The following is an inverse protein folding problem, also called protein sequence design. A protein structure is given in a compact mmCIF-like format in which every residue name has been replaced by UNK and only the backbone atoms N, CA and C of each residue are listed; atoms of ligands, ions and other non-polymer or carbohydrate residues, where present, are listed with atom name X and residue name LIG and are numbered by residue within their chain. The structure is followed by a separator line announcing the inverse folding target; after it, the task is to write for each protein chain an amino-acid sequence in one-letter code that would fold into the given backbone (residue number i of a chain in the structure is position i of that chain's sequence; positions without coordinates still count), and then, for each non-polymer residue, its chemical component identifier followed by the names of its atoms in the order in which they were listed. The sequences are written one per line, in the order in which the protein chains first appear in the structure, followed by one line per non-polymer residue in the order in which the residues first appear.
data_IF_276601080565
#
_entry.id   IF_276601080565
#
_cell.length_a   1.000
_cell.length_b   1.000
_cell.length_c   1.000
_cell.angle_alpha   90.00
_cell.angle_beta   90.00
_cell.angle_gamma   90.00
#
_symmetry.space_group_name_H-M   'P 1'
#
loop_
_entity.id
_entity.type
_entity.pdbx_description
1 polymer ?
#
# COMPACT_ATOMS: atom_id res chain seq x y z
N UNK A 1 -12.12 0.88 8.34
CA UNK A 1 -10.82 0.40 7.37
C UNK A 1 -9.63 -0.22 8.15
N UNK A 2 -9.09 -1.32 6.68
CA UNK A 2 -8.18 -2.08 7.02
C UNK A 2 -6.88 -1.88 6.51
N UNK A 3 -5.57 -1.40 6.88
CA UNK A 3 -4.63 -0.76 6.42
C UNK A 3 -3.73 -2.35 6.18
N UNK A 4 -3.72 -2.77 5.12
CA UNK A 4 -2.60 -3.91 5.11
C UNK A 4 -1.19 -3.18 4.54
N UNK A 5 0.05 -3.30 5.32
CA UNK A 5 1.52 -3.26 4.50
C UNK A 5 1.82 -4.48 3.45
N UNK A 6 2.08 -3.71 2.76
CA UNK A 6 2.90 -4.80 1.84
C UNK A 6 3.78 -5.63 2.41
N UNK A 7 3.71 -7.19 1.69
CA UNK A 7 5.04 -8.57 2.19
C UNK A 7 5.96 -8.34 1.83
N UNK A 8 6.80 -8.77 2.07
CA UNK A 8 8.36 -8.44 1.85
C UNK A 8 9.05 -8.63 0.66
N UNK A 9 9.34 -7.48 0.37
CA UNK A 9 9.89 -7.40 -1.13
C UNK A 9 11.30 -7.84 -1.12
N UNK A 10 12.11 -7.50 -2.22
CA UNK A 10 13.32 -8.05 -2.43
C UNK A 10 14.70 -6.81 -2.35
N UNK A 11 13.67 -6.07 -2.03
CA UNK A 11 14.17 -4.79 -1.38
C UNK A 11 14.45 -5.16 0.05
N UNK A 12 13.28 -5.15 0.57
CA UNK A 12 13.30 -5.15 2.48
C UNK A 12 14.22 -6.53 2.59
N UNK A 13 14.50 -7.62 1.68
CA UNK A 13 14.85 -9.00 2.54
C UNK A 13 16.64 -8.52 2.01
N UNK A 14 17.14 -7.99 1.34
CA UNK A 14 18.23 -7.37 1.03
C UNK A 14 18.70 -6.43 1.78
N UNK A 15 18.12 -5.41 2.08
CA UNK A 15 17.97 -4.30 2.83
C UNK A 15 18.56 -4.86 4.58
N UNK A 16 17.64 -5.60 4.99
CA UNK A 16 17.58 -6.25 6.40
C UNK A 16 19.06 -7.24 6.48
N UNK A 17 19.70 -7.74 5.25
CA UNK A 17 20.70 -8.55 5.34
C UNK A 17 21.93 -7.66 5.34
N UNK A 18 21.98 -6.53 4.26
CA UNK A 18 23.22 -5.88 4.16
C UNK A 18 23.18 -4.19 4.88
N UNK A 19 22.10 -3.83 5.22
CA UNK A 19 22.40 -2.60 5.59
C UNK A 19 22.03 -1.37 4.93
N UNK A 20 22.34 -2.15 3.43
CA UNK A 20 22.80 -0.70 2.54
C UNK A 20 21.52 -0.89 0.99
N UNK A 21 21.42 0.35 0.41
CA UNK A 21 20.35 0.64 -0.27
C UNK A 21 20.79 -0.80 -1.90
N UNK A 22 19.80 -1.67 -1.93
CA UNK A 22 20.59 -2.19 -3.04
C UNK A 22 20.17 -2.17 -4.38
N UNK A 23 19.57 -0.93 -4.47
CA UNK A 23 19.40 -0.20 -6.04
C UNK A 23 18.31 -0.77 -6.54
N UNK A 24 17.27 -1.78 -6.48
CA UNK A 24 16.26 -2.36 -6.41
C UNK A 24 14.73 -1.67 -6.80
N UNK A 25 14.39 -1.01 -7.93
CA UNK A 25 13.34 -0.19 -7.96
C UNK A 25 12.40 -0.50 -8.43
N UNK A 26 11.26 -0.59 -7.51
CA UNK A 26 9.92 -1.39 -7.86
C UNK A 26 9.96 -2.84 -7.79
N UNK A 27 10.54 -3.13 -6.69
CA UNK A 27 10.87 -4.54 -6.20
C UNK A 27 9.60 -5.51 -5.83
N UNK A 28 9.49 -6.82 -6.60
CA UNK A 28 8.87 -7.73 -6.33
C UNK A 28 8.35 -8.05 -5.06
N UNK A 29 7.98 -8.90 -4.59
CA UNK A 29 8.00 -9.69 -3.42
C UNK A 29 8.75 -10.89 -3.65
N UNK A 30 9.23 -11.09 -2.33
CA UNK A 30 9.97 -12.63 -2.57
C UNK A 30 8.57 -13.83 -2.35
N UNK A 31 9.70 -15.09 -2.46
CA UNK A 31 8.48 -16.05 -1.82
C UNK A 31 8.10 -15.94 -0.82
N UNK A 32 8.96 -15.46 0.27
CA UNK A 32 8.11 -15.38 1.68
C UNK A 32 6.89 -14.31 1.33
N UNK A 33 7.26 -12.96 1.21
CA UNK A 33 6.11 -12.02 0.95
C UNK A 33 5.00 -12.47 0.11
N UNK A 34 4.74 -13.48 -0.75
CA UNK A 34 4.36 -14.18 -1.31
C UNK A 34 3.23 -14.74 -1.02
N UNK A 35 3.93 -15.64 0.47
CA UNK A 35 3.30 -16.44 1.53
C UNK A 35 2.43 -15.15 2.27
N UNK A 36 3.09 -14.38 2.61
CA UNK A 36 2.45 -13.32 3.79
C UNK A 36 1.57 -12.64 2.57
N UNK A 37 1.39 -12.43 1.52
CA UNK A 37 0.05 -11.75 1.18
C UNK A 37 -1.13 -13.18 1.17
N UNK A 38 -0.75 -13.73 0.74
CA UNK A 38 -1.75 -15.00 0.54
C UNK A 38 -2.30 -15.24 2.28
N UNK A 39 -1.42 -15.05 3.28
CA UNK A 39 -2.07 -15.65 4.47
C UNK A 39 -2.84 -14.38 4.72
N UNK A 40 -2.30 -12.66 4.64
CA UNK A 40 -3.32 -12.05 4.59
C UNK A 40 -4.33 -12.06 3.82
N UNK A 41 -4.73 -12.61 2.76
CA UNK A 41 -5.55 -12.73 1.95
C UNK A 41 -6.64 -13.89 2.29
N UNK A 42 -6.20 -14.84 2.82
CA UNK A 42 -7.31 -15.56 3.66
C UNK A 42 -7.33 -14.87 4.76
N UNK A 43 -6.88 -14.34 5.79
CA UNK A 43 -7.52 -14.01 6.96
C UNK A 43 -8.73 -12.84 6.57
N UNK A 44 -8.26 -12.02 5.70
CA UNK A 44 -9.54 -10.73 5.36
C UNK A 44 -10.43 -11.17 4.78
N UNK A 45 -10.68 -12.39 3.57
CA UNK A 45 -11.57 -13.02 3.59
C UNK A 45 -12.45 -13.36 3.85
N UNK A 46 -12.37 -13.36 5.27
CA UNK A 46 -13.16 -14.35 6.18
C UNK A 46 -13.56 -12.92 7.51
N UNK A 47 -13.08 -11.70 6.77
CA UNK A 47 -13.76 -10.91 7.60
C UNK A 47 -15.02 -10.34 8.00
N UNK A 48 -15.54 -10.28 9.15
CA UNK A 48 -16.72 -9.51 9.23
C UNK A 48 -17.21 -7.83 10.06
N UNK A 49 -17.21 -7.07 8.93
CA UNK A 49 -17.89 -7.48 8.08
C UNK A 49 -17.21 -8.05 6.54
N UNK A 50 -17.73 -8.38 5.65
CA UNK A 50 -16.87 -9.10 4.91
C UNK A 50 -16.99 -7.25 3.52
N UNK A 51 -15.00 -8.09 3.43
CA UNK A 51 -14.52 -6.70 2.57
C UNK A 51 -15.11 -6.32 0.98
N UNK A 52 -15.65 -5.22 0.53
CA UNK A 52 -16.20 -5.00 -0.41
C UNK A 52 -15.34 -3.94 -1.50
N UNK A 53 -14.64 -3.42 -0.85
CA UNK A 53 -13.17 -2.98 -1.70
C UNK A 53 -11.89 -2.75 -1.09
N UNK A 54 -11.41 -2.85 -2.60
CA UNK A 54 -10.16 -2.88 -1.72
C UNK A 54 -8.80 -1.81 -2.52
N UNK A 55 -8.29 -0.91 -1.99
CA UNK A 55 -7.70 0.49 -2.28
C UNK A 55 -6.35 0.41 -2.43
N UNK A 56 -5.34 0.45 -3.49
CA UNK A 56 -3.64 -0.15 -3.56
C UNK A 56 -2.72 0.66 -4.45
N UNK A 57 -1.74 0.93 -3.76
CA UNK A 57 -0.54 1.85 -4.56
C UNK A 57 0.01 1.12 -5.53
N UNK A 58 0.26 2.55 -6.36
CA UNK A 58 0.95 2.03 -8.13
C UNK A 58 1.80 0.84 -7.68
N UNK A 59 2.58 0.75 -6.64
CA UNK A 59 3.77 -0.01 -6.52
C UNK A 59 3.50 -1.69 -6.75
N UNK A 60 4.31 -2.47 -7.67
CA UNK A 60 4.44 -3.72 -7.68
C UNK A 60 4.23 -4.40 -6.63
N UNK A 61 4.78 -4.50 -5.66
CA UNK A 61 5.41 -5.17 -4.23
C UNK A 61 3.39 -5.06 -3.59
N UNK A 62 3.21 -3.61 -3.57
CA UNK A 62 1.64 -3.58 -2.95
C UNK A 62 0.08 -4.01 -4.19
N UNK A 63 0.43 -4.33 -5.29
CA UNK A 63 -0.30 -5.09 -6.09
C UNK A 63 -0.77 -6.59 -5.73
N UNK A 64 1.10 -6.90 -6.21
CA UNK A 64 1.03 -8.27 -5.55
C UNK A 64 0.44 -8.65 -4.53
N UNK A 65 0.77 -7.41 -3.34
CA UNK A 65 -0.14 -8.19 -1.85
C UNK A 65 -1.63 -7.89 -2.40
N UNK A 66 -2.18 -7.53 -3.02
CA UNK A 66 -3.60 -7.04 -2.88
C UNK A 66 -3.80 -8.15 -4.16
N UNK A 67 -3.62 -9.00 -5.02
CA UNK A 67 -3.89 -9.80 -5.98
C UNK A 67 -4.54 -10.92 -5.21
N UNK A 68 -3.86 -11.77 -4.02
CA UNK A 68 -4.88 -12.96 -3.50
C UNK A 68 -5.99 -12.88 -2.93
N UNK A 69 -6.12 -11.29 -2.24
CA UNK A 69 -7.40 -10.96 -1.75
C UNK A 69 -8.47 -10.47 -3.12
N UNK A 70 -8.11 -9.45 -3.64
CA UNK A 70 -8.95 -9.65 -4.77
C UNK A 70 -9.54 -10.79 -5.91
N UNK A 71 -8.67 -11.63 -6.05
CA UNK A 71 -9.18 -12.94 -6.89
C UNK A 71 -9.79 -13.57 -6.06
N UNK A 72 -9.44 -13.56 -4.47
CA UNK A 72 -10.59 -14.31 -3.58
C UNK A 72 -11.96 -13.95 -3.13
N UNK A 73 -12.26 -12.08 -3.50
CA UNK A 73 -13.39 -11.67 -3.17
C UNK A 73 -14.06 -11.73 -4.43
N UNK A 74 -12.91 -11.93 -5.87
CA UNK A 74 -13.66 -10.90 -6.90
C UNK A 74 -13.85 -9.48 -7.15
N UNK A 75 -12.95 -9.12 -6.47
CA UNK A 75 -13.25 -7.48 -6.50
C UNK A 75 -12.27 -6.72 -7.24
N UNK A 76 -12.35 -5.68 -7.83
CA UNK A 76 -10.61 -5.27 -9.14
C UNK A 76 -10.26 -4.46 -7.69
N UNK A 77 -9.29 -4.27 -7.82
CA UNK A 77 -8.53 -3.10 -7.16
C UNK A 77 -8.59 -1.70 -7.09
N UNK A 78 -9.13 -0.57 -6.59
CA UNK A 78 -8.77 0.22 -7.41
C UNK A 78 -7.63 0.76 -6.74
N UNK A 79 -6.60 1.65 -7.89
CA UNK A 79 -5.41 2.15 -7.61
C UNK A 79 -5.55 3.68 -7.14
N UNK A 80 -4.56 4.08 -5.74
CA UNK A 80 -4.51 5.53 -5.66
C UNK A 80 -3.41 5.80 -5.15
N UNK A 81 -2.05 7.11 -5.95
CA UNK A 81 -1.27 7.28 -5.47
C UNK A 81 -1.03 7.74 -3.71
N UNK A 82 -2.02 8.11 -3.18
CA UNK A 82 -2.46 7.93 -1.93
C UNK A 82 -1.67 7.41 -1.25
N UNK A 83 -1.89 6.40 -1.56
CA UNK A 83 -1.19 5.40 -0.43
C UNK A 83 0.41 4.52 -0.63
N UNK A 84 1.30 5.47 -1.56
CA UNK A 84 2.44 5.21 -2.01
C UNK A 84 3.75 5.75 -0.68
N UNK A 85 4.19 4.69 -0.76
CA UNK A 85 5.71 5.73 0.45
C UNK A 85 6.08 6.83 -0.21
N UNK A 86 6.10 7.27 1.07
CA UNK A 86 7.33 8.58 1.01
C UNK A 86 8.40 8.57 0.04
N UNK A 87 9.13 8.04 -0.54
CA UNK A 87 9.97 8.12 -1.71
C UNK A 87 11.93 8.42 -0.99
N UNK A 88 11.63 7.43 0.20
CA UNK A 88 12.93 7.69 0.85
C UNK A 88 14.40 6.70 0.29
N UNK A 89 14.25 6.08 -0.58
CA UNK A 89 15.03 4.33 -1.38
C UNK A 89 14.86 4.23 -2.34
N UNK A 90 15.42 3.55 -3.43
CA UNK A 90 15.62 3.44 -4.43
C UNK A 90 14.45 2.37 -4.97
N UNK A 91 13.67 1.81 -4.03
CA UNK A 91 12.07 0.98 -4.22
C UNK A 91 11.39 1.71 -4.47
N UNK A 92 11.50 3.06 -4.24
CA UNK A 92 10.30 3.98 -3.99
C UNK A 92 10.71 4.84 -5.88
N UNK A 93 11.30 4.18 -6.70
CA UNK A 93 11.40 4.35 -7.79
C UNK A 93 10.36 4.01 -8.95
N UNK A 94 9.00 4.01 -9.03
CA UNK A 94 7.71 3.56 -9.58
C UNK A 94 8.60 2.98 -10.94
N UNK A 95 7.39 2.83 -12.07
CA UNK A 95 7.72 1.79 -13.23
C UNK A 95 6.35 2.89 -13.80
N UNK A 96 6.71 3.21 -15.11
CA UNK A 96 6.12 4.36 -16.18
C UNK A 96 4.86 3.60 -15.85
N UNK A 97 3.15 4.49 -15.77
CA UNK A 97 1.81 3.96 -15.64
C UNK A 97 1.72 2.97 -16.93
N UNK A 98 1.99 3.16 -18.07
CA UNK A 98 1.81 2.42 -19.42
C UNK A 98 2.00 0.83 -19.47
N UNK A 99 3.69 0.98 -18.16
CA UNK A 99 4.38 -0.47 -17.93
C UNK A 99 3.61 -1.30 -16.73
N UNK A 100 2.69 -0.70 -16.08
CA UNK A 100 2.13 -1.48 -15.21
C UNK A 100 0.88 -1.95 -15.93
N UNK A 101 -0.01 -0.54 -16.44
CA UNK A 101 -0.97 -0.91 -16.91
C UNK A 101 -0.98 -2.38 -18.24
N UNK A 102 0.68 -2.52 -18.90
CA UNK A 102 0.37 -3.37 -19.66
C UNK A 102 0.87 -5.05 -18.58
N UNK A 103 0.98 -5.08 -17.39
CA UNK A 103 1.39 -5.86 -16.71
C UNK A 103 -0.10 -6.39 -15.90
N UNK A 104 -0.89 -5.09 -15.64
CA UNK A 104 -2.54 -5.45 -14.65
C UNK A 104 -3.57 -4.62 -15.77
N UNK A 105 -3.74 -5.13 -16.80
CA UNK A 105 -4.52 -4.47 -17.94
C UNK A 105 -5.93 -4.51 -17.51
N UNK A 106 -6.48 -5.40 -16.45
CA UNK A 106 -7.89 -5.12 -15.71
C UNK A 106 -7.95 -3.84 -14.09
N UNK A 107 -6.71 -3.20 -14.08
CA UNK A 107 -6.89 -2.43 -13.38
C UNK A 107 -6.79 -0.73 -14.33
N UNK A 108 -8.02 0.22 -13.58
CA UNK A 108 -7.70 1.73 -14.10
C UNK A 108 -7.00 2.13 -13.52
N UNK A 109 -5.64 2.85 -14.52
CA UNK A 109 -4.64 3.51 -14.17
C UNK A 109 -4.10 4.84 -14.69
N UNK A 110 -5.84 5.29 -15.56
CA UNK A 110 -5.68 6.39 -16.53
C UNK A 110 -5.34 7.54 -15.56
N UNK A 111 -6.02 7.69 -14.32
CA UNK A 111 -5.93 8.84 -13.07
C UNK A 111 -4.27 8.88 -13.00
N UNK A 112 -3.53 7.92 -12.90
CA UNK A 112 -1.89 8.59 -12.85
C UNK A 112 -1.60 9.09 -13.56
N UNK A 113 -0.36 10.16 -13.85
CA UNK A 113 0.29 10.43 -14.04
C UNK A 113 1.51 9.31 -14.55
N UNK A 114 2.15 9.27 -15.90
CA UNK A 114 3.19 8.55 -16.73
C UNK A 114 4.33 8.34 -15.52
N UNK A 115 4.77 9.23 -14.68
CA UNK A 115 5.13 9.28 -13.66
C UNK A 115 4.84 9.80 -12.45
N UNK A 116 4.32 8.72 -12.18
CA UNK A 116 3.56 9.05 -10.69
C UNK A 116 3.85 9.19 -9.44
N UNK A 117 5.33 8.60 -9.63
CA UNK A 117 6.33 8.29 -8.15
C UNK A 117 6.90 9.98 -7.99
N UNK A 118 7.51 10.06 -6.64
CA UNK A 118 7.96 11.87 -6.75
C UNK A 118 9.26 11.43 -7.16
N UNK A 119 9.91 12.59 -7.04
CA UNK A 119 11.62 12.41 -7.80
C UNK A 119 12.06 12.70 -6.22
N UNK A 120 11.48 13.71 -5.29
CA UNK A 120 12.26 13.43 -4.10
C UNK A 120 11.68 12.81 -2.76
N UNK A 121 13.03 12.25 -2.03
CA UNK A 121 11.60 11.86 -0.61
C UNK A 121 10.89 13.18 -0.09
N UNK A 122 9.68 12.84 0.26
CA UNK A 122 8.81 14.06 1.04
C UNK A 122 9.57 13.86 2.32
N UNK A 123 9.41 14.79 2.86
CA UNK A 123 9.33 15.36 4.28
C UNK A 123 8.19 14.90 5.03
N UNK A 124 8.19 14.83 6.35
CA UNK A 124 7.57 14.31 6.98
C UNK A 124 5.84 14.76 7.13
N UNK A 125 5.99 15.77 7.09
CA UNK A 125 4.76 16.85 6.97
C UNK A 125 3.87 16.81 5.51
N UNK A 126 4.49 16.35 4.49
CA UNK A 126 3.91 15.99 3.20
C UNK A 126 3.22 14.69 3.41
N UNK A 127 3.72 13.62 4.42
CA UNK A 127 3.72 12.71 4.12
C UNK A 127 2.36 12.62 5.46
N UNK A 128 2.40 13.51 5.85
CA UNK A 128 1.11 13.81 6.89
C UNK A 128 0.17 14.47 6.31
N UNK A 129 0.39 15.05 5.76
CA UNK A 129 -0.80 16.02 4.34
C UNK A 129 -1.33 15.00 3.16
N UNK A 130 -0.59 14.13 3.14
CA UNK A 130 -1.15 13.00 2.28
C UNK A 130 -2.10 11.77 2.63
N UNK A 131 -1.47 11.45 4.18
CA UNK A 131 -2.12 10.68 4.65
C UNK A 131 -3.54 11.69 5.12
N UNK A 132 -3.48 12.66 5.81
CA UNK A 132 -4.76 13.57 5.79
C UNK A 132 -5.86 13.38 4.71
N UNK A 133 -5.46 13.71 3.58
CA UNK A 133 -6.00 13.79 2.37
C UNK A 133 -6.72 12.26 2.32
N UNK A 134 -5.53 11.19 2.00
CA UNK A 134 -6.47 9.47 1.86
C UNK A 134 -7.65 9.56 3.25
N UNK A 135 -7.50 10.13 4.63
CA UNK A 135 -8.59 9.63 5.44
C UNK A 135 -9.65 10.35 5.22
N UNK A 136 -9.29 11.62 4.71
CA UNK A 136 -10.75 12.89 4.56
C UNK A 136 -11.42 12.09 3.07
N UNK A 137 -10.71 11.69 2.33
CA UNK A 137 -11.54 10.92 1.11
C UNK A 137 -12.01 9.57 1.74
N UNK A 138 -11.72 8.44 2.71
CA UNK A 138 -12.05 7.29 3.26
C UNK A 138 -13.26 7.45 4.25
N UNK A 139 -13.28 9.04 4.80
CA UNK A 139 -14.06 9.25 5.68
C UNK A 139 -15.27 9.42 4.87
N UNK A 140 -15.33 10.06 3.74
CA UNK A 140 -16.45 10.83 3.18
C UNK A 140 -17.22 9.39 2.43
N UNK A 141 -17.03 8.28 2.81
CA UNK A 141 -17.19 7.07 1.94
C UNK A 141 -18.16 6.31 2.91
N UNK A 142 -19.59 5.22 2.57
CA UNK A 142 -19.73 4.85 3.73
C UNK A 142 -19.55 3.45 3.84
N UNK A 143 -18.77 2.98 2.63
CA UNK A 143 -17.78 1.61 2.60
C UNK A 143 -16.37 1.39 3.29
N UNK A 144 -16.09 2.69 3.97
CA UNK A 144 -14.85 2.90 4.81
C UNK A 144 -14.75 1.28 5.72
N UNK A 145 -15.80 1.11 6.20
CA UNK A 145 -15.51 0.12 6.97
C UNK A 145 -15.59 -1.07 6.56
N UNK A 146 -15.70 -1.33 5.39
CA UNK A 146 -15.22 -2.69 4.78
C UNK A 146 -14.31 -2.79 3.80
N UNK A 147 -13.75 -1.60 3.64
CA UNK A 147 -12.64 -1.20 2.61
C UNK A 147 -10.90 -2.10 3.23
N UNK A 148 -10.17 -2.69 2.61
CA UNK A 148 -8.39 -2.94 2.39
C UNK A 148 -7.92 -1.79 1.33
N UNK A 149 -6.73 -1.29 2.49
CA UNK A 149 -6.34 -0.26 1.76
C UNK A 149 -4.33 -1.13 2.17
N UNK A 150 -3.85 -1.35 0.80
CA UNK A 150 -2.85 -2.01 0.79
C UNK A 150 -1.45 -1.02 0.36
N UNK A 151 -0.97 -0.58 1.41
CA UNK A 151 0.15 0.46 1.49
C UNK A 151 1.58 -0.19 1.70
N UNK A 152 2.59 1.08 1.93
CA UNK A 152 3.77 0.77 2.87
C UNK A 152 3.99 1.57 4.22
N UNK A 153 5.47 1.33 4.54
CA UNK A 153 5.84 1.42 6.14
C UNK A 153 5.62 3.18 6.40
N UNK A 154 5.96 4.00 5.55
CA UNK A 154 6.05 5.41 6.05
C UNK A 154 4.72 5.93 6.18
N UNK A 155 3.53 5.83 4.89
CA UNK A 155 2.27 6.09 4.64
C UNK A 155 1.67 5.52 5.89
N UNK A 156 1.70 4.01 6.32
CA UNK A 156 1.33 2.97 7.51
C UNK A 156 0.97 4.09 8.69
N UNK A 157 2.50 4.00 8.96
CA UNK A 157 2.96 4.73 9.97
C UNK A 157 1.99 6.12 10.58
N UNK A 158 2.04 7.11 9.23
CA UNK A 158 1.86 8.25 9.33
C UNK A 158 -0.02 8.24 9.71
N UNK A 159 -0.51 7.37 9.21
CA UNK A 159 -1.99 7.23 9.26
C UNK A 159 -2.53 6.10 11.18
N UNK A 160 -1.66 5.23 11.18
CA UNK A 160 -1.97 4.25 12.35
C UNK A 160 -1.01 5.04 13.60
N UNK A 161 -0.01 5.59 13.66
CA UNK A 161 0.91 6.02 14.87
C UNK A 161 1.73 4.81 15.28
N UNK A 162 1.80 3.41 14.46
CA UNK A 162 2.80 2.21 14.96
C UNK A 162 2.72 1.41 13.66
N UNK A 163 4.09 1.04 13.90
CA UNK A 163 4.66 0.49 12.55
C UNK A 163 3.92 -1.17 12.38
N UNK A 164 3.65 -1.28 11.44
CA UNK A 164 3.47 -2.29 10.87
C UNK A 164 4.25 -3.50 10.04
N UNK A 165 4.86 -4.46 10.66
CA UNK A 165 5.65 -5.26 9.65
C UNK A 165 4.84 -6.21 8.50
N UNK A 166 6.41 -6.53 7.51
CA UNK A 166 5.69 -6.83 6.13
C UNK A 166 4.34 -7.91 5.80
N UNK A 167 3.62 -7.55 4.90
CA UNK A 167 2.03 -8.55 5.38
C UNK A 167 0.93 -8.43 6.31
N UNK A 168 1.48 -7.54 7.41
CA UNK A 168 0.72 -7.54 8.44
C UNK A 168 -0.24 -6.12 8.18
N UNK A 169 -1.60 -6.40 9.01
CA UNK A 169 -2.13 -5.49 9.24
C UNK A 169 -3.07 -4.84 10.22
N UNK A 170 -3.87 -3.44 10.10
CA UNK A 170 -4.53 -3.34 11.39
C UNK A 170 -5.67 -2.35 10.92
N UNK A 171 -6.97 -2.35 11.68
CA UNK A 171 -7.95 -1.48 11.59
C UNK A 171 -7.55 -0.11 11.92
N UNK A 172 -7.99 0.18 11.02
CA UNK A 172 -8.24 2.36 11.10
C UNK A 172 -9.46 2.60 11.24
N UNK A 173 -10.10 3.93 12.17
CA UNK A 173 -11.28 4.72 11.66
C UNK A 173 -10.82 6.12 11.09
N UNK A 174 -10.82 6.07 9.80
CA UNK A 174 -10.82 7.14 9.20
C UNK A 174 -11.36 8.60 9.56
N UNK A 175 -12.23 8.65 10.43
CA UNK A 175 -12.86 9.29 10.75
C UNK A 175 -12.98 10.15 12.26
N UNK A 176 -11.78 9.20 12.88
CA UNK A 176 -11.27 9.45 14.27
C UNK A 176 -10.41 10.85 14.07
N UNK A 177 -10.05 11.45 15.22
CA UNK A 177 -9.25 12.64 14.78
C UNK A 177 -8.07 12.11 15.09
N UNK A 178 -7.07 12.25 13.86
CA UNK A 178 -5.82 11.97 13.30
C UNK A 178 -5.12 12.13 14.78
N UNK A 179 -3.76 11.32 15.25
CA UNK A 179 -2.83 11.30 16.15
C UNK A 179 -1.86 11.31 15.69
N UNK A 180 -1.56 12.43 14.79
CA UNK A 180 -0.31 13.00 14.33
C UNK A 180 0.80 13.51 15.15
N UNK A 181 1.67 12.44 15.65
CA UNK A 181 3.04 13.24 16.48
C UNK A 181 4.01 11.50 16.35
N UNK A 182 4.30 11.42 15.98
CA UNK A 182 5.08 9.69 15.45
C UNK A 182 6.69 9.86 15.46
N UNK A 183 7.20 11.01 14.57
CA UNK A 183 8.66 10.79 14.21
C UNK A 183 9.14 11.27 15.33
#
# INVERSE_FOLDING_TARGET
MILLRHGQSEYNHAMSTTGRDPRIPDPSLTALGERQAEAAARALAESDPPITRILVSPYRRALQTAAPLAARLGIVPEVTGLLRERCASSCDIGRPRMVVASEWPHLDLSHLDEIWWPRRAESEAQVMGRAAEFLALAAARPDWETTVAVCHWGIALAICGESLDNGTWARVDPTAPHRGEFW
#
